data_IF_469429057369
#
_entry.id   IF_469429057369
#
_cell.length_a   1.000
_cell.length_b   1.000
_cell.length_c   1.000
_cell.angle_alpha   90.00
_cell.angle_beta   90.00
_cell.angle_gamma   90.00
#
_symmetry.space_group_name_H-M   'P 1'
#
loop_
_entity.id
_entity.type
_entity.pdbx_description
1 polymer ?
2 polymer ?
3 polymer ?
4 non-polymer ?
5 non-polymer ?
6 water ?
#
loop_
_entity_poly.entity_id
_entity_poly.type
_entity_poly.pdbx_seq_one_letter_code
_entity_poly.pdbx_strand_id
2 'polydeoxyribonucleotide' '(DA)(DG)(DG)(DA)(DC)(DC)(DOC)' ?
3 'polydeoxyribonucleotide' '(DT)(BRU)(DG)(DG)(DG)(DT)(DC)(DC)(DT)' ?
#
# COMPACT_ATOMS: atom_id res chain seq x y z
N UNK A 1 -11.18 25.58 7.05
CA UNK A 1 -10.65 24.19 7.01
C UNK A 1 -11.24 23.34 8.13
N UNK A 2 -11.80 22.18 7.76
CA UNK A 2 -12.40 21.27 8.73
C UNK A 2 -12.83 19.95 8.07
N UNK A 3 -13.90 20.00 7.28
CA UNK A 3 -14.40 18.82 6.59
C UNK A 3 -13.59 18.47 5.36
N UNK A 4 -13.01 17.28 5.34
CA UNK A 4 -12.21 16.84 4.21
C UNK A 4 -12.92 15.80 3.34
N UNK A 5 -12.50 15.73 2.09
CA UNK A 5 -13.02 14.74 1.16
C UNK A 5 -11.77 14.02 0.66
N UNK A 6 -11.60 12.80 1.13
CA UNK A 6 -10.44 11.99 0.79
C UNK A 6 -10.83 10.79 -0.08
N UNK A 7 -9.96 10.44 -1.02
CA UNK A 7 -10.20 9.28 -1.85
C UNK A 7 -9.05 8.30 -1.67
N UNK A 8 -9.37 7.02 -1.55
CA UNK A 8 -8.35 5.99 -1.42
C UNK A 8 -8.45 5.16 -2.70
N UNK A 9 -7.38 5.09 -3.49
CA UNK A 9 -7.39 4.32 -4.74
C UNK A 9 -6.59 3.05 -4.49
N UNK A 10 -7.18 1.92 -4.83
CA UNK A 10 -6.60 0.61 -4.57
C UNK A 10 -6.79 -0.23 -5.81
N UNK A 11 -5.69 -0.73 -6.38
CA UNK A 11 -5.79 -1.52 -7.59
C UNK A 11 -6.09 -2.97 -7.41
N UNK A 12 -6.73 -3.52 -8.41
CA UNK A 12 -7.07 -4.92 -8.38
C UNK A 12 -5.80 -5.74 -8.69
N UNK A 13 -5.55 -6.75 -7.86
CA UNK A 13 -4.44 -7.69 -8.02
C UNK A 13 -3.34 -7.08 -8.89
N UNK A 14 -2.74 -6.01 -8.39
CA UNK A 14 -1.73 -5.25 -9.12
C UNK A 14 -0.67 -6.02 -9.95
N UNK A 15 0.12 -6.88 -9.32
CA UNK A 15 1.15 -7.60 -10.09
C UNK A 15 0.53 -8.43 -11.21
N UNK A 16 -0.58 -9.11 -10.90
CA UNK A 16 -1.26 -9.92 -11.89
C UNK A 16 -1.71 -9.07 -13.05
N UNK A 17 -2.23 -7.87 -12.78
CA UNK A 17 -2.69 -6.98 -13.86
C UNK A 17 -1.53 -6.64 -14.79
N UNK A 18 -0.39 -6.27 -14.20
CA UNK A 18 0.76 -5.91 -15.02
C UNK A 18 1.22 -7.09 -15.89
N UNK A 19 1.19 -8.30 -15.35
CA UNK A 19 1.60 -9.46 -16.14
C UNK A 19 0.62 -9.72 -17.28
N UNK A 20 -0.68 -9.63 -16.99
CA UNK A 20 -1.69 -9.86 -18.03
C UNK A 20 -1.60 -8.84 -19.16
N UNK A 21 -1.19 -7.63 -18.83
CA UNK A 21 -1.04 -6.60 -19.85
C UNK A 21 0.17 -6.94 -20.73
N UNK A 22 1.24 -7.44 -20.10
CA UNK A 22 2.44 -7.79 -20.85
C UNK A 22 2.15 -8.93 -21.84
N UNK A 23 1.63 -10.05 -21.32
CA UNK A 23 1.32 -11.21 -22.14
C UNK A 23 -0.20 -11.46 -22.13
N UNK A 24 -0.91 -10.89 -23.11
CA UNK A 24 -2.37 -11.02 -23.25
C UNK A 24 -2.90 -12.45 -23.10
N UNK A 25 -2.20 -13.40 -23.73
CA UNK A 25 -2.61 -14.81 -23.67
C UNK A 25 -2.84 -15.30 -22.26
N UNK A 26 -2.33 -14.56 -21.27
CA UNK A 26 -2.49 -14.94 -19.86
C UNK A 26 -3.86 -14.55 -19.32
N UNK A 27 -4.53 -13.61 -19.98
CA UNK A 27 -5.85 -13.18 -19.54
C UNK A 27 -6.81 -14.36 -19.52
N UNK A 28 -7.99 -14.14 -18.95
CA UNK A 28 -9.04 -15.16 -18.82
C UNK A 28 -8.55 -16.48 -18.22
N UNK A 29 -7.23 -16.67 -18.17
CA UNK A 29 -6.63 -17.87 -17.60
C UNK A 29 -6.29 -17.54 -16.15
N UNK A 30 -6.54 -18.47 -15.22
CA UNK A 30 -6.21 -18.15 -13.82
C UNK A 30 -4.71 -17.88 -13.73
N UNK A 31 -4.35 -16.69 -13.28
CA UNK A 31 -2.94 -16.30 -13.19
C UNK A 31 -2.46 -15.99 -11.78
N UNK A 32 -1.35 -16.60 -11.41
CA UNK A 32 -0.77 -16.36 -10.11
C UNK A 32 0.63 -15.79 -10.32
N UNK A 33 1.02 -14.85 -9.47
CA UNK A 33 2.35 -14.26 -9.59
C UNK A 33 3.18 -14.85 -8.45
N UNK A 34 4.29 -15.49 -8.81
CA UNK A 34 5.12 -16.16 -7.83
C UNK A 34 6.44 -15.49 -7.48
N UNK A 35 6.82 -15.65 -6.21
CA UNK A 35 8.07 -15.14 -5.68
C UNK A 35 8.53 -16.31 -4.82
N UNK A 36 9.60 -16.95 -5.25
CA UNK A 36 10.12 -18.10 -4.52
C UNK A 36 9.02 -19.16 -4.46
N UNK A 37 8.61 -19.56 -3.26
CA UNK A 37 7.57 -20.57 -3.14
C UNK A 37 6.21 -19.98 -2.81
N UNK A 38 6.04 -18.69 -3.07
CA UNK A 38 4.77 -18.04 -2.78
C UNK A 38 4.04 -17.53 -3.99
N UNK A 39 2.74 -17.38 -3.82
CA UNK A 39 1.87 -16.83 -4.84
C UNK A 39 1.39 -15.58 -4.14
N UNK A 40 2.20 -14.51 -4.26
CA UNK A 40 1.90 -13.26 -3.60
C UNK A 40 0.54 -12.72 -4.01
N UNK A 41 0.19 -12.86 -5.28
CA UNK A 41 -1.11 -12.43 -5.76
C UNK A 41 -1.53 -13.21 -6.98
N UNK A 42 -2.79 -13.05 -7.40
CA UNK A 42 -3.32 -13.76 -8.56
C UNK A 42 -4.55 -13.02 -9.06
N UNK A 43 -4.85 -13.18 -10.35
CA UNK A 43 -6.02 -12.53 -10.95
C UNK A 43 -7.30 -13.13 -10.36
N UNK A 44 -8.42 -12.43 -10.55
CA UNK A 44 -9.70 -12.89 -10.01
C UNK A 44 -10.15 -14.22 -10.57
N UNK A 45 -9.76 -14.51 -11.81
CA UNK A 45 -10.12 -15.77 -12.44
C UNK A 45 -9.60 -16.88 -11.52
N UNK A 46 -8.41 -16.67 -10.97
CA UNK A 46 -7.77 -17.63 -10.08
C UNK A 46 -8.33 -17.60 -8.66
N UNK A 47 -8.73 -16.42 -8.20
CA UNK A 47 -9.29 -16.30 -6.86
C UNK A 47 -10.61 -17.04 -6.77
N UNK A 48 -11.26 -17.23 -7.92
CA UNK A 48 -12.52 -17.94 -7.96
C UNK A 48 -12.28 -19.43 -7.70
N UNK A 49 -11.22 -19.96 -8.31
CA UNK A 49 -10.88 -21.37 -8.16
C UNK A 49 -10.11 -21.66 -6.87
N UNK A 50 -10.37 -20.89 -5.82
CA UNK A 50 -9.72 -21.13 -4.54
C UNK A 50 -8.39 -20.46 -4.24
N UNK A 51 -7.62 -20.11 -5.26
CA UNK A 51 -6.32 -19.45 -5.05
C UNK A 51 -6.44 -18.19 -4.21
N UNK A 52 -5.67 -18.11 -3.13
CA UNK A 52 -5.70 -16.94 -2.24
C UNK A 52 -4.34 -16.24 -2.22
N UNK A 53 -4.37 -14.94 -1.98
CA UNK A 53 -3.14 -14.15 -1.92
C UNK A 53 -2.17 -14.71 -0.89
N UNK A 54 -0.89 -14.74 -1.24
CA UNK A 54 0.15 -15.26 -0.35
C UNK A 54 -0.16 -16.70 0.06
N UNK A 55 -0.18 -17.60 -0.91
CA UNK A 55 -0.45 -19.01 -0.67
C UNK A 55 0.67 -19.85 -1.27
N UNK A 56 1.04 -20.93 -0.59
CA UNK A 56 2.11 -21.79 -1.09
C UNK A 56 1.81 -22.27 -2.51
N UNK A 57 2.84 -22.34 -3.34
CA UNK A 57 2.66 -22.79 -4.72
C UNK A 57 1.96 -24.15 -4.77
N UNK A 58 2.39 -25.05 -3.90
CA UNK A 58 1.80 -26.39 -3.85
C UNK A 58 0.32 -26.30 -3.46
N UNK A 59 0.04 -25.71 -2.30
CA UNK A 59 -1.33 -25.55 -1.84
C UNK A 59 -2.13 -24.79 -2.91
N UNK A 60 -1.41 -24.14 -3.82
CA UNK A 60 -2.04 -23.36 -4.89
C UNK A 60 -2.40 -24.24 -6.08
N UNK A 61 -1.53 -25.18 -6.40
CA UNK A 61 -1.80 -26.07 -7.53
C UNK A 61 -2.68 -27.25 -7.13
N UNK A 62 -2.60 -27.69 -5.88
CA UNK A 62 -3.45 -28.79 -5.43
C UNK A 62 -4.79 -28.17 -5.02
N UNK A 63 -5.05 -26.99 -5.58
CA UNK A 63 -6.27 -26.25 -5.33
C UNK A 63 -6.74 -25.79 -6.71
N UNK A 64 -5.78 -25.67 -7.62
CA UNK A 64 -6.03 -25.26 -8.99
C UNK A 64 -4.93 -25.83 -9.88
N UNK A 65 -4.98 -27.15 -10.14
CA UNK A 65 -4.01 -27.88 -10.96
C UNK A 65 -3.98 -27.41 -12.42
N UNK A 66 -4.04 -26.09 -12.61
CA UNK A 66 -4.04 -25.51 -13.95
C UNK A 66 -3.57 -24.06 -13.87
N UNK A 67 -3.44 -23.58 -12.64
CA UNK A 67 -3.01 -22.21 -12.37
C UNK A 67 -1.71 -21.86 -13.09
N UNK A 68 -1.74 -20.82 -13.91
CA UNK A 68 -0.55 -20.37 -14.61
C UNK A 68 0.26 -19.49 -13.65
N UNK A 69 1.56 -19.71 -13.59
CA UNK A 69 2.41 -18.94 -12.70
C UNK A 69 3.50 -18.19 -13.47
N UNK A 70 3.77 -16.96 -13.04
CA UNK A 70 4.81 -16.14 -13.65
C UNK A 70 5.64 -15.62 -12.49
N UNK A 71 6.94 -15.45 -12.70
CA UNK A 71 7.80 -14.99 -11.64
C UNK A 71 7.71 -13.49 -11.44
N UNK A 72 7.47 -13.07 -10.21
CA UNK A 72 7.35 -11.66 -9.90
C UNK A 72 8.41 -11.21 -8.90
N UNK A 73 9.56 -11.86 -8.95
CA UNK A 73 10.66 -11.53 -8.05
C UNK A 73 11.31 -10.19 -8.40
N UNK A 74 11.35 -9.88 -9.69
CA UNK A 74 11.89 -8.62 -10.17
C UNK A 74 10.72 -7.64 -10.22
N UNK A 75 10.77 -6.64 -9.34
CA UNK A 75 9.71 -5.64 -9.23
C UNK A 75 9.76 -4.47 -10.19
N UNK A 76 10.78 -4.43 -11.05
CA UNK A 76 10.95 -3.33 -11.99
C UNK A 76 9.73 -2.80 -12.69
N UNK A 77 9.01 -3.66 -13.40
CA UNK A 77 7.82 -3.22 -14.11
C UNK A 77 6.66 -2.85 -13.20
N UNK A 78 6.55 -3.53 -12.05
CA UNK A 78 5.48 -3.19 -11.12
C UNK A 78 5.74 -1.79 -10.59
N UNK A 79 6.98 -1.56 -10.16
CA UNK A 79 7.39 -0.27 -9.61
C UNK A 79 7.16 0.84 -10.63
N UNK A 80 7.53 0.60 -11.88
CA UNK A 80 7.34 1.62 -12.91
C UNK A 80 5.86 1.93 -13.14
N UNK A 81 5.00 0.92 -13.16
CA UNK A 81 3.58 1.18 -13.37
C UNK A 81 3.03 1.94 -12.16
N UNK A 82 3.50 1.55 -10.99
CA UNK A 82 3.07 2.16 -9.75
C UNK A 82 3.29 3.68 -9.76
N UNK A 83 4.45 4.11 -10.25
CA UNK A 83 4.68 5.54 -10.28
C UNK A 83 3.87 6.21 -11.37
N UNK A 84 3.59 5.50 -12.46
CA UNK A 84 2.77 6.11 -13.50
C UNK A 84 1.38 6.37 -12.91
N UNK A 85 0.89 5.47 -12.08
CA UNK A 85 -0.42 5.64 -11.47
C UNK A 85 -0.40 6.87 -10.57
N UNK A 86 0.59 6.94 -9.69
CA UNK A 86 0.69 8.07 -8.79
C UNK A 86 0.76 9.40 -9.52
N UNK A 87 1.59 9.47 -10.57
CA UNK A 87 1.74 10.71 -11.34
C UNK A 87 0.43 11.12 -11.99
N UNK A 88 -0.33 10.15 -12.47
CA UNK A 88 -1.62 10.45 -13.08
C UNK A 88 -2.56 11.04 -12.02
N UNK A 89 -2.55 10.49 -10.80
CA UNK A 89 -3.42 11.02 -9.75
C UNK A 89 -2.97 12.41 -9.34
N UNK A 90 -1.65 12.63 -9.35
CA UNK A 90 -1.09 13.94 -8.98
C UNK A 90 -1.57 15.04 -9.91
N UNK A 91 -1.91 14.66 -11.15
CA UNK A 91 -2.38 15.63 -12.13
C UNK A 91 -3.77 16.15 -11.69
N UNK A 92 -4.58 15.29 -11.07
CA UNK A 92 -5.91 15.68 -10.61
C UNK A 92 -5.74 16.61 -9.46
N UNK A 93 -4.73 16.30 -8.68
CA UNK A 93 -4.55 17.06 -7.45
C UNK A 93 -3.23 16.64 -6.76
N UNK A 94 -2.22 17.57 -6.71
CA UNK A 94 -0.85 17.36 -6.16
C UNK A 94 -0.57 16.63 -4.85
N UNK A 95 -1.50 16.69 -3.90
CA UNK A 95 -1.25 16.02 -2.61
C UNK A 95 -1.67 14.57 -2.69
N UNK A 96 -0.72 13.71 -3.07
CA UNK A 96 -0.97 12.28 -3.20
C UNK A 96 0.00 11.48 -2.35
N UNK A 97 -0.55 10.60 -1.52
CA UNK A 97 0.27 9.76 -0.65
C UNK A 97 0.24 8.31 -1.11
N UNK A 98 1.41 7.73 -1.33
CA UNK A 98 1.50 6.33 -1.76
C UNK A 98 1.50 5.43 -0.52
N UNK A 99 0.89 4.26 -0.64
CA UNK A 99 0.91 3.32 0.44
C UNK A 99 1.18 2.01 -0.31
N UNK A 100 2.46 1.60 -0.30
CA UNK A 100 2.81 0.41 -1.04
C UNK A 100 2.79 0.78 -2.52
N UNK A 101 2.93 -0.22 -3.38
CA UNK A 101 2.97 0.02 -4.82
C UNK A 101 1.63 0.20 -5.52
N UNK A 102 0.51 -0.07 -4.84
CA UNK A 102 -0.77 0.00 -5.52
C UNK A 102 -1.87 0.83 -4.87
N UNK A 103 -1.58 1.46 -3.75
CA UNK A 103 -2.57 2.29 -3.07
C UNK A 103 -2.11 3.72 -3.01
N UNK A 104 -3.03 4.64 -3.24
CA UNK A 104 -2.76 6.07 -3.18
C UNK A 104 -3.90 6.77 -2.48
N UNK A 105 -3.58 7.81 -1.73
CA UNK A 105 -4.58 8.62 -1.08
C UNK A 105 -4.47 9.99 -1.73
N UNK A 106 -5.61 10.62 -2.00
CA UNK A 106 -5.60 11.96 -2.59
C UNK A 106 -6.58 12.83 -1.80
N UNK A 107 -6.13 14.01 -1.40
CA UNK A 107 -7.00 14.91 -0.65
C UNK A 107 -7.69 15.74 -1.73
N UNK A 108 -8.99 15.50 -1.91
CA UNK A 108 -9.78 16.20 -2.92
C UNK A 108 -10.52 17.42 -2.40
N UNK A 109 -10.35 17.71 -1.12
CA UNK A 109 -11.05 18.83 -0.51
C UNK A 109 -11.04 20.12 -1.32
N UNK A 110 -9.84 20.60 -1.66
CA UNK A 110 -9.72 21.83 -2.44
C UNK A 110 -10.42 21.71 -3.78
N UNK A 111 -10.23 20.56 -4.43
CA UNK A 111 -10.83 20.32 -5.74
C UNK A 111 -12.37 20.28 -5.70
N UNK A 112 -12.93 19.69 -4.65
CA UNK A 112 -14.38 19.59 -4.51
C UNK A 112 -15.02 20.97 -4.37
N UNK A 113 -14.40 21.81 -3.55
CA UNK A 113 -14.91 23.15 -3.33
C UNK A 113 -14.92 23.98 -4.61
N UNK A 114 -13.79 23.97 -5.33
CA UNK A 114 -13.72 24.72 -6.57
C UNK A 114 -14.86 24.29 -7.50
N UNK A 115 -15.07 22.98 -7.62
CA UNK A 115 -16.14 22.48 -8.48
C UNK A 115 -17.52 22.92 -8.01
N UNK A 116 -17.71 23.03 -6.70
CA UNK A 116 -19.00 23.46 -6.18
C UNK A 116 -19.23 24.93 -6.48
N UNK A 117 -18.22 25.75 -6.25
CA UNK A 117 -18.33 27.18 -6.51
C UNK A 117 -18.69 27.46 -7.96
N UNK A 118 -18.42 26.50 -8.83
CA UNK A 118 -18.72 26.67 -10.25
C UNK A 118 -20.18 26.36 -10.56
N UNK A 119 -20.79 25.47 -9.78
CA UNK A 119 -22.19 25.10 -9.98
C UNK A 119 -23.10 26.27 -9.63
N UNK A 120 -24.31 26.28 -10.22
CA UNK A 120 -25.26 27.36 -9.98
C UNK A 120 -26.32 26.92 -8.98
N UNK A 121 -26.97 27.91 -8.35
CA UNK A 121 -28.01 27.65 -7.37
C UNK A 121 -29.22 26.99 -8.03
N UNK A 122 -28.99 25.84 -8.63
CA UNK A 122 -30.04 25.09 -9.30
C UNK A 122 -29.52 23.70 -9.67
N UNK A 123 -28.49 23.67 -10.50
CA UNK A 123 -27.88 22.42 -10.93
C UNK A 123 -27.26 21.68 -9.75
N UNK A 124 -27.14 22.38 -8.63
CA UNK A 124 -26.59 21.81 -7.41
C UNK A 124 -27.59 20.82 -6.84
N UNK A 125 -28.79 20.79 -7.43
CA UNK A 125 -29.85 19.87 -6.99
C UNK A 125 -29.84 18.67 -7.92
N UNK A 126 -29.02 18.75 -8.98
CA UNK A 126 -28.90 17.68 -9.96
C UNK A 126 -27.66 16.84 -9.65
N UNK A 127 -26.92 17.22 -8.61
CA UNK A 127 -25.72 16.49 -8.22
C UNK A 127 -26.06 15.04 -7.95
N UNK A 128 -25.29 14.14 -8.56
CA UNK A 128 -25.54 12.71 -8.36
C UNK A 128 -24.26 11.97 -8.00
N UNK A 129 -24.43 10.76 -7.48
CA UNK A 129 -23.32 9.94 -7.08
C UNK A 129 -22.81 9.08 -8.22
N UNK A 130 -21.53 8.72 -8.14
CA UNK A 130 -20.92 7.85 -9.13
C UNK A 130 -20.48 6.60 -8.36
N UNK A 131 -21.05 5.44 -8.71
CA UNK A 131 -20.69 4.24 -8.00
C UNK A 131 -21.62 3.95 -6.82
N UNK A 132 -21.18 3.08 -5.91
CA UNK A 132 -21.96 2.66 -4.74
C UNK A 132 -21.98 3.64 -3.57
N UNK A 133 -23.06 3.58 -2.79
CA UNK A 133 -23.19 4.42 -1.58
C UNK A 133 -23.13 3.40 -0.46
N UNK A 134 -22.16 3.52 0.44
CA UNK A 134 -22.06 2.53 1.51
C UNK A 134 -23.36 2.33 2.30
N UNK A 135 -23.64 1.07 2.62
CA UNK A 135 -24.83 0.69 3.36
C UNK A 135 -26.10 1.21 2.70
N UNK A 136 -26.02 1.42 1.38
CA UNK A 136 -27.16 1.87 0.60
C UNK A 136 -27.86 3.03 1.30
N UNK A 137 -27.07 3.90 1.92
CA UNK A 137 -27.62 5.04 2.64
C UNK A 137 -28.30 6.06 1.74
N UNK A 138 -29.37 6.66 2.24
CA UNK A 138 -30.11 7.68 1.50
C UNK A 138 -29.32 8.97 1.44
N UNK A 139 -29.31 9.59 0.27
CA UNK A 139 -28.60 10.86 0.08
C UNK A 139 -29.55 12.02 0.42
N UNK A 140 -29.02 13.03 1.08
CA UNK A 140 -29.82 14.20 1.39
C UNK A 140 -29.12 15.33 0.64
N UNK A 141 -29.75 15.77 -0.46
CA UNK A 141 -29.19 16.82 -1.29
C UNK A 141 -29.04 18.18 -0.62
N UNK A 142 -29.65 18.37 0.55
CA UNK A 142 -29.52 19.64 1.24
C UNK A 142 -28.40 19.56 2.27
N UNK A 143 -27.79 18.39 2.40
CA UNK A 143 -26.70 18.22 3.34
C UNK A 143 -25.41 18.55 2.59
N UNK A 144 -24.79 19.68 2.92
CA UNK A 144 -23.57 20.10 2.27
C UNK A 144 -22.49 19.01 2.27
N UNK A 145 -22.42 18.21 3.34
CA UNK A 145 -21.43 17.14 3.43
C UNK A 145 -21.73 16.05 2.40
N UNK A 146 -23.01 15.74 2.24
CA UNK A 146 -23.44 14.74 1.27
C UNK A 146 -23.04 15.20 -0.14
N UNK A 147 -23.31 16.49 -0.43
CA UNK A 147 -22.97 17.06 -1.74
C UNK A 147 -21.46 16.98 -2.02
N UNK A 148 -20.65 17.38 -1.04
CA UNK A 148 -19.19 17.35 -1.20
C UNK A 148 -18.65 15.95 -1.45
N UNK A 149 -19.16 14.97 -0.70
CA UNK A 149 -18.72 13.60 -0.85
C UNK A 149 -19.15 13.05 -2.20
N UNK A 150 -20.33 13.48 -2.68
CA UNK A 150 -20.81 13.02 -3.97
C UNK A 150 -19.94 13.55 -5.10
N UNK A 151 -19.50 14.81 -4.99
CA UNK A 151 -18.63 15.40 -6.00
C UNK A 151 -17.37 14.57 -5.92
N UNK A 152 -16.96 14.27 -4.68
CA UNK A 152 -15.79 13.44 -4.45
C UNK A 152 -15.90 12.11 -5.18
N UNK A 153 -17.09 11.51 -5.19
CA UNK A 153 -17.24 10.24 -5.90
C UNK A 153 -17.09 10.46 -7.41
N UNK A 154 -17.57 11.59 -7.90
CA UNK A 154 -17.47 11.91 -9.34
C UNK A 154 -16.01 12.00 -9.74
N UNK A 155 -15.22 12.70 -8.94
CA UNK A 155 -13.80 12.86 -9.22
C UNK A 155 -13.15 11.49 -9.23
N UNK A 156 -13.49 10.68 -8.25
CA UNK A 156 -12.93 9.35 -8.14
C UNK A 156 -13.22 8.56 -9.38
N UNK A 157 -14.45 8.67 -9.88
CA UNK A 157 -14.85 7.96 -11.09
C UNK A 157 -13.98 8.42 -12.26
N UNK A 158 -13.72 9.72 -12.33
CA UNK A 158 -12.88 10.29 -13.38
C UNK A 158 -11.46 9.71 -13.29
N UNK A 159 -10.93 9.63 -12.07
CA UNK A 159 -9.59 9.09 -11.86
C UNK A 159 -9.50 7.63 -12.32
N UNK A 160 -10.49 6.83 -11.94
CA UNK A 160 -10.49 5.43 -12.34
C UNK A 160 -10.62 5.27 -13.86
N UNK A 161 -11.39 6.16 -14.47
CA UNK A 161 -11.60 6.13 -15.92
C UNK A 161 -10.30 6.48 -16.61
N UNK A 162 -9.61 7.47 -16.05
CA UNK A 162 -8.33 7.91 -16.58
C UNK A 162 -7.29 6.80 -16.44
N UNK A 163 -7.25 6.16 -15.27
CA UNK A 163 -6.29 5.09 -15.06
C UNK A 163 -6.48 4.01 -16.09
N UNK A 164 -7.75 3.69 -16.38
CA UNK A 164 -8.01 2.64 -17.37
C UNK A 164 -7.66 3.09 -18.79
N UNK A 165 -8.17 4.25 -19.21
CA UNK A 165 -7.92 4.78 -20.55
C UNK A 165 -6.45 5.09 -20.85
N UNK A 166 -5.75 5.67 -19.89
CA UNK A 166 -4.36 6.03 -20.10
C UNK A 166 -3.34 4.96 -19.69
N UNK A 167 -3.68 4.07 -18.77
CA UNK A 167 -2.71 3.06 -18.34
C UNK A 167 -3.17 1.61 -18.48
N UNK A 168 -4.45 1.39 -18.81
CA UNK A 168 -4.94 0.02 -18.95
C UNK A 168 -5.19 -0.68 -17.63
N UNK A 169 -5.27 0.09 -16.55
CA UNK A 169 -5.49 -0.49 -15.22
C UNK A 169 -6.87 -0.28 -14.63
N UNK A 170 -7.37 -1.30 -13.93
CA UNK A 170 -8.66 -1.22 -13.26
C UNK A 170 -8.35 -1.16 -11.78
N UNK A 171 -9.25 -0.56 -11.00
CA UNK A 171 -9.04 -0.47 -9.58
C UNK A 171 -10.25 0.01 -8.81
N UNK A 172 -10.18 -0.05 -7.49
CA UNK A 172 -11.28 0.39 -6.65
C UNK A 172 -10.94 1.76 -6.07
N UNK A 173 -11.96 2.45 -5.59
CA UNK A 173 -11.78 3.75 -4.97
C UNK A 173 -12.77 3.86 -3.81
N UNK A 174 -12.36 4.56 -2.77
CA UNK A 174 -13.22 4.75 -1.62
C UNK A 174 -13.19 6.24 -1.32
N UNK A 175 -14.36 6.83 -1.12
CA UNK A 175 -14.45 8.24 -0.82
C UNK A 175 -15.06 8.44 0.55
N UNK A 176 -14.38 9.22 1.38
CA UNK A 176 -14.85 9.49 2.74
C UNK A 176 -14.21 10.73 3.30
N UNK A 177 -14.54 11.06 4.55
CA UNK A 177 -14.03 12.27 5.18
C UNK A 177 -12.61 12.17 5.75
N UNK A 178 -12.02 10.98 5.76
CA UNK A 178 -10.64 10.83 6.23
C UNK A 178 -9.97 9.56 5.67
N UNK A 179 -8.66 9.44 5.83
CA UNK A 179 -7.92 8.30 5.30
C UNK A 179 -8.38 6.94 5.82
N UNK A 180 -8.62 6.86 7.12
CA UNK A 180 -9.08 5.63 7.74
C UNK A 180 -10.33 5.11 7.02
N UNK A 181 -11.37 5.95 7.01
CA UNK A 181 -12.65 5.61 6.41
C UNK A 181 -12.56 5.35 4.90
N UNK A 182 -11.81 6.19 4.20
CA UNK A 182 -11.65 6.04 2.77
C UNK A 182 -11.04 4.68 2.46
N UNK A 183 -10.01 4.31 3.21
CA UNK A 183 -9.34 3.03 2.99
C UNK A 183 -10.25 1.85 3.34
N UNK A 184 -11.03 1.99 4.40
CA UNK A 184 -11.93 0.92 4.79
C UNK A 184 -13.07 0.77 3.81
N UNK A 185 -13.58 1.89 3.28
CA UNK A 185 -14.71 1.78 2.36
C UNK A 185 -14.33 1.42 0.91
N UNK A 186 -13.09 1.67 0.50
CA UNK A 186 -12.70 1.35 -0.88
C UNK A 186 -12.81 -0.13 -1.21
N UNK A 187 -12.75 -0.98 -0.20
CA UNK A 187 -12.84 -2.41 -0.45
C UNK A 187 -14.23 -3.05 -0.31
N UNK A 188 -15.27 -2.26 -0.03
CA UNK A 188 -16.59 -2.85 0.15
C UNK A 188 -17.08 -3.59 -1.11
N UNK A 189 -16.97 -2.96 -2.27
CA UNK A 189 -17.33 -3.63 -3.52
C UNK A 189 -15.98 -3.77 -4.19
N UNK A 190 -15.40 -4.93 -3.93
CA UNK A 190 -14.05 -5.33 -4.32
C UNK A 190 -13.51 -5.32 -5.72
N UNK A 191 -14.24 -5.92 -6.68
CA UNK A 191 -13.60 -5.85 -8.01
C UNK A 191 -13.90 -4.65 -8.92
N UNK A 192 -12.90 -3.80 -9.16
CA UNK A 192 -13.06 -2.66 -10.08
C UNK A 192 -14.35 -1.85 -9.90
N UNK A 193 -14.59 -1.40 -8.68
CA UNK A 193 -15.77 -0.61 -8.36
C UNK A 193 -15.38 0.43 -7.32
N UNK A 194 -16.29 1.33 -6.98
CA UNK A 194 -16.01 2.35 -5.98
C UNK A 194 -17.20 2.58 -5.05
N UNK A 195 -16.91 3.07 -3.85
CA UNK A 195 -17.94 3.31 -2.85
C UNK A 195 -17.68 4.62 -2.11
N UNK A 196 -18.74 5.34 -1.78
CA UNK A 196 -18.59 6.57 -1.03
C UNK A 196 -19.28 6.36 0.31
N UNK A 197 -18.70 6.93 1.36
CA UNK A 197 -19.24 6.79 2.71
C UNK A 197 -19.86 8.08 3.23
N UNK A 198 -21.15 8.06 3.52
CA UNK A 198 -21.79 9.25 4.08
C UNK A 198 -21.59 9.13 5.61
N UNK A 199 -21.49 10.27 6.31
CA UNK A 199 -21.26 10.28 7.76
C UNK A 199 -22.16 9.38 8.64
N UNK A 200 -23.47 9.39 8.36
CA UNK A 200 -24.41 8.58 9.15
C UNK A 200 -24.13 7.09 9.13
N UNK A 201 -23.25 6.64 8.24
CA UNK A 201 -22.94 5.22 8.16
C UNK A 201 -21.57 4.86 8.72
N UNK A 202 -20.86 5.85 9.26
CA UNK A 202 -19.53 5.62 9.81
C UNK A 202 -19.48 4.50 10.85
N UNK A 203 -20.37 4.55 11.84
CA UNK A 203 -20.37 3.51 12.86
C UNK A 203 -20.70 2.13 12.26
N UNK A 204 -21.58 2.11 11.27
CA UNK A 204 -21.94 0.87 10.63
C UNK A 204 -20.70 0.26 9.95
N UNK A 205 -19.91 1.12 9.31
CA UNK A 205 -18.69 0.66 8.64
C UNK A 205 -17.68 0.13 9.65
N UNK A 206 -17.43 0.92 10.69
CA UNK A 206 -16.45 0.53 11.71
C UNK A 206 -16.85 -0.75 12.43
N UNK A 207 -18.13 -0.88 12.75
CA UNK A 207 -18.58 -2.08 13.44
C UNK A 207 -18.70 -3.28 12.53
N UNK A 208 -18.61 -3.07 11.21
CA UNK A 208 -18.69 -4.21 10.28
C UNK A 208 -17.40 -5.06 10.38
N UNK A 209 -16.33 -4.47 10.92
CA UNK A 209 -15.08 -5.22 11.07
C UNK A 209 -15.26 -6.30 12.13
N UNK A 210 -14.54 -7.41 12.01
CA UNK A 210 -14.74 -8.49 12.97
C UNK A 210 -13.68 -8.54 14.06
N UNK A 211 -12.56 -7.87 13.81
CA UNK A 211 -11.51 -7.78 14.83
C UNK A 211 -10.69 -6.48 14.68
N UNK A 212 -10.16 -5.99 15.80
CA UNK A 212 -9.36 -4.76 15.82
C UNK A 212 -8.17 -4.78 14.88
N UNK A 213 -7.67 -5.98 14.59
CA UNK A 213 -6.54 -6.12 13.69
C UNK A 213 -6.86 -5.65 12.27
N UNK A 214 -8.15 -5.56 11.97
CA UNK A 214 -8.59 -5.12 10.66
C UNK A 214 -8.50 -3.61 10.49
N UNK A 215 -8.32 -2.89 11.59
CA UNK A 215 -8.24 -1.44 11.52
C UNK A 215 -6.87 -0.94 11.07
N UNK A 216 -6.82 -0.17 9.97
CA UNK A 216 -5.55 0.36 9.48
C UNK A 216 -4.88 1.15 10.61
N UNK A 217 -3.66 0.74 10.97
CA UNK A 217 -2.96 1.43 12.04
C UNK A 217 -2.70 0.52 13.22
N UNK A 218 -3.50 -0.54 13.34
CA UNK A 218 -3.35 -1.50 14.41
C UNK A 218 -2.70 -2.75 13.80
N UNK A 219 -1.43 -2.98 14.12
CA UNK A 219 -0.73 -4.13 13.56
C UNK A 219 -0.85 -5.45 14.29
N UNK A 220 -0.02 -6.40 13.87
CA UNK A 220 0.00 -7.73 14.46
C UNK A 220 0.34 -7.65 15.95
N UNK A 221 1.30 -6.80 16.28
CA UNK A 221 1.71 -6.63 17.66
C UNK A 221 0.60 -6.06 18.52
N UNK A 222 0.28 -4.79 18.31
CA UNK A 222 -0.76 -4.12 19.09
C UNK A 222 -2.02 -4.97 19.21
N UNK A 223 -2.35 -5.70 18.14
CA UNK A 223 -3.53 -6.56 18.15
C UNK A 223 -3.40 -7.58 19.28
N UNK A 224 -2.23 -8.21 19.38
CA UNK A 224 -1.97 -9.20 20.42
C UNK A 224 -1.99 -8.53 21.80
N UNK A 225 -1.44 -7.33 21.87
CA UNK A 225 -1.42 -6.61 23.13
C UNK A 225 -2.85 -6.40 23.62
N UNK A 226 -3.70 -5.91 22.72
CA UNK A 226 -5.10 -5.65 23.05
C UNK A 226 -5.84 -6.92 23.47
N UNK A 227 -5.54 -8.03 22.80
CA UNK A 227 -6.19 -9.30 23.14
C UNK A 227 -5.96 -9.61 24.61
N UNK A 228 -4.68 -9.65 25.00
CA UNK A 228 -4.28 -9.95 26.36
C UNK A 228 -4.96 -9.04 27.37
N UNK A 229 -5.66 -8.02 26.87
CA UNK A 229 -6.36 -7.08 27.74
C UNK A 229 -7.86 -7.30 27.65
N UNK A 230 -8.27 -8.33 26.91
CA UNK A 230 -9.68 -8.63 26.77
C UNK A 230 -10.38 -7.82 25.67
N UNK A 231 -9.59 -7.06 24.90
CA UNK A 231 -10.12 -6.23 23.83
C UNK A 231 -10.05 -6.97 22.49
N UNK A 232 -11.20 -7.47 22.03
CA UNK A 232 -11.26 -8.20 20.77
C UNK A 232 -12.04 -7.53 19.65
N UNK A 233 -13.23 -7.00 19.97
CA UNK A 233 -14.08 -6.36 18.97
C UNK A 233 -13.79 -4.87 18.89
N UNK A 234 -14.31 -4.23 17.85
CA UNK A 234 -14.11 -2.80 17.72
C UNK A 234 -14.82 -2.09 18.87
N UNK A 235 -15.99 -2.57 19.26
CA UNK A 235 -16.72 -1.92 20.34
C UNK A 235 -15.95 -2.05 21.67
N UNK A 236 -15.26 -3.16 21.88
CA UNK A 236 -14.47 -3.33 23.11
C UNK A 236 -13.49 -2.16 23.22
N UNK A 237 -12.75 -1.92 22.13
CA UNK A 237 -11.78 -0.83 22.10
C UNK A 237 -12.47 0.51 22.33
N UNK A 238 -13.61 0.72 21.68
CA UNK A 238 -14.34 1.98 21.87
C UNK A 238 -14.74 2.21 23.31
N UNK A 239 -15.15 1.14 23.98
CA UNK A 239 -15.61 1.23 25.36
C UNK A 239 -14.54 0.97 26.43
N UNK A 240 -13.34 0.55 26.01
CA UNK A 240 -12.31 0.26 27.00
C UNK A 240 -11.88 1.53 27.72
N UNK A 241 -11.25 1.36 28.88
CA UNK A 241 -10.79 2.48 29.69
C UNK A 241 -9.59 3.18 29.07
N UNK A 242 -9.69 4.51 28.85
CA UNK A 242 -8.60 5.29 28.28
C UNK A 242 -7.32 5.18 29.11
N UNK A 243 -7.46 5.28 30.42
CA UNK A 243 -6.33 5.20 31.35
C UNK A 243 -5.50 3.93 31.20
N UNK A 244 -6.15 2.78 31.38
CA UNK A 244 -5.46 1.49 31.28
C UNK A 244 -4.79 1.30 29.94
N UNK A 245 -5.49 1.71 28.88
CA UNK A 245 -4.96 1.60 27.53
C UNK A 245 -3.79 2.57 27.38
N UNK A 246 -3.98 3.77 27.91
CA UNK A 246 -2.96 4.83 27.85
C UNK A 246 -1.71 4.43 28.62
N UNK A 247 -1.92 3.82 29.79
CA UNK A 247 -0.82 3.41 30.65
C UNK A 247 -0.18 2.06 30.27
N UNK A 248 -0.58 1.49 29.14
CA UNK A 248 0.01 0.21 28.73
C UNK A 248 0.51 0.18 27.30
N UNK A 249 0.16 1.18 26.51
CA UNK A 249 0.59 1.26 25.12
C UNK A 249 1.27 2.59 24.81
N UNK A 250 1.19 3.51 25.76
CA UNK A 250 1.77 4.82 25.58
C UNK A 250 0.66 5.78 25.21
N UNK A 251 0.64 6.93 25.86
CA UNK A 251 -0.41 7.93 25.61
C UNK A 251 -0.57 8.20 24.12
N UNK A 252 0.47 7.91 23.34
CA UNK A 252 0.43 8.12 21.90
C UNK A 252 -0.40 7.03 21.23
N UNK A 253 0.18 5.84 21.11
CA UNK A 253 -0.49 4.71 20.50
C UNK A 253 -1.90 4.51 21.05
N UNK A 254 -2.06 4.71 22.35
CA UNK A 254 -3.34 4.54 23.00
C UNK A 254 -4.40 5.54 22.58
N UNK A 255 -4.10 6.82 22.72
CA UNK A 255 -5.05 7.87 22.37
C UNK A 255 -5.36 7.90 20.86
N UNK A 256 -4.41 7.43 20.07
CA UNK A 256 -4.59 7.42 18.62
C UNK A 256 -5.44 6.27 18.13
N UNK A 257 -5.14 5.04 18.56
CA UNK A 257 -5.92 3.91 18.09
C UNK A 257 -7.34 3.90 18.64
N UNK A 258 -7.58 4.54 19.78
CA UNK A 258 -8.93 4.57 20.31
C UNK A 258 -9.75 5.53 19.46
N UNK A 259 -9.10 6.54 18.89
CA UNK A 259 -9.78 7.49 17.99
C UNK A 259 -10.18 6.65 16.78
N UNK A 260 -9.22 5.88 16.27
CA UNK A 260 -9.47 5.03 15.11
C UNK A 260 -10.66 4.10 15.35
N UNK A 261 -10.79 3.55 16.57
CA UNK A 261 -11.89 2.64 16.86
C UNK A 261 -13.23 3.31 16.67
N UNK A 262 -13.26 4.64 16.71
CA UNK A 262 -14.50 5.38 16.50
C UNK A 262 -14.63 5.87 15.05
N UNK A 263 -13.65 5.54 14.21
CA UNK A 263 -13.70 6.00 12.84
C UNK A 263 -13.10 7.40 12.72
N UNK A 264 -12.47 7.87 13.79
CA UNK A 264 -11.83 9.19 13.83
C UNK A 264 -10.34 9.08 13.48
N UNK A 265 -9.90 9.96 12.60
CA UNK A 265 -8.50 9.95 12.17
C UNK A 265 -8.22 11.27 11.46
N UNK A 266 -7.41 12.13 12.09
CA UNK A 266 -7.09 13.42 11.51
C UNK A 266 -5.74 13.48 10.79
N UNK A 267 -5.11 12.33 10.54
CA UNK A 267 -3.82 12.37 9.86
C UNK A 267 -4.00 12.95 8.46
N UNK A 268 -3.08 13.84 8.06
CA UNK A 268 -3.14 14.48 6.73
C UNK A 268 -2.64 13.54 5.65
N UNK A 269 -3.06 13.77 4.41
CA UNK A 269 -2.58 12.96 3.31
C UNK A 269 -1.21 13.59 3.08
N UNK A 270 -0.15 12.79 3.11
CA UNK A 270 1.21 13.32 2.91
C UNK A 270 1.70 13.13 1.47
N UNK A 271 2.25 14.20 0.90
CA UNK A 271 2.78 14.17 -0.47
C UNK A 271 4.00 13.26 -0.46
N UNK A 272 3.88 12.08 -1.05
CA UNK A 272 5.00 11.14 -1.05
C UNK A 272 6.23 11.63 -1.85
N UNK A 273 5.99 12.21 -3.02
CA UNK A 273 7.10 12.68 -3.82
C UNK A 273 8.02 11.53 -4.19
N UNK A 274 9.31 11.79 -4.49
CA UNK A 274 10.28 10.75 -4.85
C UNK A 274 10.56 9.81 -3.68
N UNK A 275 11.01 8.58 -3.96
CA UNK A 275 11.32 7.59 -2.93
C UNK A 275 12.39 8.08 -1.96
N UNK A 276 12.32 7.64 -0.71
CA UNK A 276 13.31 8.03 0.31
C UNK A 276 14.44 6.99 0.38
N UNK A 277 14.27 5.88 -0.32
CA UNK A 277 15.28 4.82 -0.35
C UNK A 277 15.14 3.93 -1.58
N UNK A 278 16.17 3.14 -1.85
CA UNK A 278 16.18 2.21 -2.97
C UNK A 278 16.84 0.92 -2.50
N UNK A 279 16.11 -0.19 -2.54
CA UNK A 279 16.70 -1.44 -2.10
C UNK A 279 16.26 -2.63 -2.93
N UNK A 280 17.13 -3.62 -3.02
CA UNK A 280 16.85 -4.85 -3.75
C UNK A 280 17.25 -6.00 -2.83
N UNK A 281 16.44 -7.05 -2.87
CA UNK A 281 16.65 -8.22 -2.04
C UNK A 281 16.90 -9.49 -2.83
N UNK A 282 17.14 -10.57 -2.10
CA UNK A 282 17.38 -11.86 -2.70
C UNK A 282 17.45 -12.94 -1.64
N UNK A 283 16.34 -13.63 -1.43
CA UNK A 283 16.31 -14.71 -0.46
C UNK A 283 16.73 -15.97 -1.20
N UNK A 284 17.44 -16.84 -0.52
CA UNK A 284 17.87 -18.08 -1.15
C UNK A 284 18.03 -19.20 -0.13
N UNK A 285 17.69 -20.40 -0.59
CA UNK A 285 17.75 -21.62 0.20
C UNK A 285 19.03 -21.71 1.01
N UNK A 286 19.08 -20.99 2.12
CA UNK A 286 20.24 -20.97 3.01
C UNK A 286 21.52 -21.31 2.25
N UNK A 287 21.71 -20.64 1.12
CA UNK A 287 22.88 -20.89 0.27
C UNK A 287 23.89 -19.73 0.30
N UNK A 288 24.62 -19.62 1.41
CA UNK A 288 25.62 -18.59 1.57
C UNK A 288 26.69 -19.07 2.56
N UNK A 289 27.89 -19.32 2.05
CA UNK A 289 29.00 -19.82 2.86
C UNK A 289 29.67 -18.75 3.73
N UNK A 290 28.99 -17.62 3.91
CA UNK A 290 29.52 -16.50 4.69
C UNK A 290 30.59 -15.72 3.93
N UNK A 291 31.02 -16.24 2.79
CA UNK A 291 32.03 -15.58 1.97
C UNK A 291 31.94 -16.04 0.53
N UNK A 292 32.57 -15.28 -0.36
CA UNK A 292 32.57 -15.58 -1.80
C UNK A 292 31.15 -15.45 -2.35
N UNK A 293 30.17 -15.64 -1.47
CA UNK A 293 28.75 -15.54 -1.81
C UNK A 293 28.35 -14.07 -1.90
N UNK A 294 29.34 -13.18 -1.97
CA UNK A 294 29.07 -11.76 -2.08
C UNK A 294 28.97 -11.37 -3.54
N UNK A 295 29.07 -12.36 -4.42
CA UNK A 295 28.96 -12.12 -5.85
C UNK A 295 27.49 -11.76 -6.06
N UNK A 296 26.67 -12.14 -5.08
CA UNK A 296 25.24 -11.87 -5.09
C UNK A 296 25.09 -10.38 -4.82
N UNK A 297 25.88 -9.89 -3.88
CA UNK A 297 25.87 -8.49 -3.51
C UNK A 297 26.26 -7.63 -4.72
N UNK A 298 27.10 -8.18 -5.58
CA UNK A 298 27.51 -7.45 -6.78
C UNK A 298 26.32 -7.32 -7.72
N UNK A 299 25.46 -8.34 -7.72
CA UNK A 299 24.26 -8.33 -8.56
C UNK A 299 23.33 -7.22 -8.10
N UNK A 300 23.10 -7.16 -6.80
CA UNK A 300 22.22 -6.16 -6.21
C UNK A 300 22.63 -4.76 -6.64
N UNK A 301 23.90 -4.42 -6.39
CA UNK A 301 24.42 -3.10 -6.76
C UNK A 301 24.20 -2.82 -8.23
N UNK A 302 24.44 -3.83 -9.06
CA UNK A 302 24.27 -3.70 -10.50
C UNK A 302 22.98 -2.92 -10.82
N UNK A 303 21.85 -3.48 -10.41
CA UNK A 303 20.56 -2.84 -10.65
C UNK A 303 20.39 -1.59 -9.82
N UNK A 304 20.70 -1.67 -8.52
CA UNK A 304 20.56 -0.53 -7.65
C UNK A 304 21.26 0.70 -8.22
N UNK A 305 22.51 0.54 -8.66
CA UNK A 305 23.25 1.66 -9.25
C UNK A 305 22.54 2.18 -10.49
N UNK A 306 21.86 1.28 -11.19
CA UNK A 306 21.12 1.65 -12.40
C UNK A 306 19.87 2.42 -12.02
N UNK A 307 19.28 2.06 -10.88
CA UNK A 307 18.07 2.74 -10.41
C UNK A 307 18.45 4.06 -9.73
N UNK A 308 19.35 3.98 -8.75
CA UNK A 308 19.81 5.15 -8.02
C UNK A 308 20.28 6.19 -9.04
N UNK A 309 20.83 5.71 -10.15
CA UNK A 309 21.30 6.59 -11.21
C UNK A 309 20.08 7.29 -11.82
N UNK A 310 19.40 6.58 -12.71
CA UNK A 310 18.20 7.05 -13.39
C UNK A 310 17.47 8.14 -12.62
N UNK A 311 17.18 7.86 -11.35
CA UNK A 311 16.47 8.80 -10.48
C UNK A 311 16.94 10.24 -10.70
N UNK A 312 18.22 10.49 -10.46
CA UNK A 312 18.76 11.83 -10.62
C UNK A 312 19.51 12.25 -9.38
N UNK A 313 18.85 12.14 -8.23
CA UNK A 313 19.46 12.50 -6.94
C UNK A 313 20.55 11.48 -6.65
N UNK A 314 21.35 11.75 -5.62
CA UNK A 314 22.42 10.84 -5.24
C UNK A 314 22.31 10.48 -3.76
N UNK A 315 22.53 9.20 -3.43
CA UNK A 315 22.45 8.73 -2.05
C UNK A 315 23.74 9.03 -1.31
N UNK A 316 23.64 9.34 -0.02
CA UNK A 316 24.83 9.63 0.77
C UNK A 316 24.99 8.60 1.88
N UNK A 317 24.33 7.45 1.72
CA UNK A 317 24.42 6.37 2.70
C UNK A 317 24.13 5.04 2.03
N UNK A 318 24.81 3.99 2.49
CA UNK A 318 24.60 2.65 1.95
C UNK A 318 24.40 1.71 3.13
N UNK A 319 23.79 0.57 2.88
CA UNK A 319 23.54 -0.38 3.94
C UNK A 319 23.45 -1.81 3.45
N UNK A 320 23.68 -2.75 4.35
CA UNK A 320 23.60 -4.18 4.04
C UNK A 320 22.80 -4.84 5.14
N UNK A 321 21.95 -5.78 4.75
CA UNK A 321 21.10 -6.49 5.72
C UNK A 321 21.25 -7.99 5.48
N UNK A 322 21.06 -8.78 6.53
CA UNK A 322 21.18 -10.23 6.41
C UNK A 322 20.25 -10.99 7.35
N UNK A 323 20.22 -12.31 7.18
CA UNK A 323 19.39 -13.19 7.99
C UNK A 323 20.19 -14.44 8.36
N UNK A 324 19.71 -15.19 9.34
CA UNK A 324 20.40 -16.40 9.78
C UNK A 324 19.41 -17.52 10.13
N UNK A 325 19.63 -18.70 9.56
CA UNK A 325 18.76 -19.85 9.78
C UNK A 325 19.03 -20.57 11.10
N UNK A 326 17.95 -21.00 11.74
CA UNK A 326 18.02 -21.72 13.01
C UNK A 326 16.62 -22.14 13.44
N UNK A 327 16.16 -21.61 14.57
CA UNK A 327 14.84 -21.93 15.09
C UNK A 327 13.78 -21.13 14.33
N UNK A 328 12.73 -20.72 15.03
CA UNK A 328 11.65 -19.95 14.42
C UNK A 328 11.77 -18.46 14.75
N UNK A 329 12.86 -17.84 14.28
CA UNK A 329 13.09 -16.43 14.52
C UNK A 329 12.00 -15.59 13.84
N UNK A 330 10.93 -15.32 14.57
CA UNK A 330 9.80 -14.54 14.05
C UNK A 330 10.21 -13.12 13.64
N UNK A 331 11.45 -12.75 13.95
CA UNK A 331 11.97 -11.42 13.62
C UNK A 331 13.47 -11.37 13.86
N UNK A 332 14.24 -11.44 12.78
CA UNK A 332 15.70 -11.40 12.92
C UNK A 332 16.44 -10.85 11.72
N UNK A 333 16.83 -9.58 11.81
CA UNK A 333 17.58 -8.93 10.75
C UNK A 333 18.74 -8.12 11.35
N UNK A 334 19.79 -7.95 10.56
CA UNK A 334 20.97 -7.20 10.99
C UNK A 334 21.48 -6.35 9.83
N UNK A 335 21.92 -5.13 10.13
CA UNK A 335 22.42 -4.25 9.07
C UNK A 335 23.56 -3.34 9.51
N UNK A 336 24.50 -3.11 8.60
CA UNK A 336 25.63 -2.22 8.87
C UNK A 336 25.51 -1.00 7.98
N UNK A 337 25.16 0.11 8.60
CA UNK A 337 24.98 1.38 7.90
C UNK A 337 26.29 2.16 7.91
N UNK A 338 26.60 2.83 6.80
CA UNK A 338 27.82 3.61 6.69
C UNK A 338 27.77 4.61 5.53
N UNK A 339 28.33 5.81 5.73
CA UNK A 339 28.35 6.87 4.72
C UNK A 339 29.05 6.44 3.43
N UNK A 340 28.70 7.09 2.32
CA UNK A 340 29.29 6.80 1.03
C UNK A 340 30.29 7.90 0.67
N UNK A 341 31.53 7.53 0.32
CA UNK A 341 32.59 8.47 -0.05
C UNK A 341 32.15 9.52 -1.06
N UNK A 342 32.24 10.79 -0.65
CA UNK A 342 31.84 11.90 -1.50
C UNK A 342 32.41 11.79 -2.91
N UNK A 343 33.63 11.25 -3.01
CA UNK A 343 34.28 11.09 -4.31
C UNK A 343 33.62 10.00 -5.14
N UNK A 344 33.32 8.87 -4.50
CA UNK A 344 32.69 7.75 -5.18
C UNK A 344 31.26 8.04 -5.61
N UNK A 345 30.65 9.07 -5.02
CA UNK A 345 29.28 9.43 -5.36
C UNK A 345 29.15 9.76 -6.84
N UNK A 346 30.01 10.67 -7.32
CA UNK A 346 29.98 11.06 -8.72
C UNK A 346 30.42 9.90 -9.62
N UNK A 355 32.58 2.32 -11.46
CA UNK A 355 31.90 2.89 -10.31
C UNK A 355 31.62 1.82 -9.26
N UNK A 356 31.32 0.61 -9.72
CA UNK A 356 31.03 -0.50 -8.82
C UNK A 356 32.22 -0.83 -7.93
N UNK A 357 33.31 -1.23 -8.57
CA UNK A 357 34.54 -1.61 -7.90
C UNK A 357 34.68 -1.03 -6.49
N UNK A 358 34.70 0.30 -6.35
CA UNK A 358 34.82 0.89 -5.02
C UNK A 358 33.73 0.39 -4.07
N UNK A 359 32.49 0.67 -4.45
CA UNK A 359 31.31 0.26 -3.67
C UNK A 359 31.35 -1.20 -3.26
N UNK A 360 31.76 -2.06 -4.19
CA UNK A 360 31.84 -3.48 -3.93
C UNK A 360 32.56 -3.79 -2.62
N UNK A 361 33.84 -3.42 -2.56
CA UNK A 361 34.63 -3.66 -1.36
C UNK A 361 34.07 -2.89 -0.17
N UNK A 362 33.49 -1.73 -0.46
CA UNK A 362 32.91 -0.90 0.59
C UNK A 362 31.89 -1.72 1.36
N UNK A 363 31.02 -2.42 0.63
CA UNK A 363 30.00 -3.26 1.26
C UNK A 363 30.65 -4.51 1.86
N UNK A 364 31.77 -4.91 1.27
CA UNK A 364 32.48 -6.09 1.75
C UNK A 364 32.99 -5.89 3.17
N UNK A 365 33.57 -4.72 3.44
CA UNK A 365 34.08 -4.41 4.77
C UNK A 365 32.91 -4.39 5.74
N UNK A 366 31.79 -3.85 5.28
CA UNK A 366 30.56 -3.76 6.07
C UNK A 366 30.02 -5.17 6.27
N UNK A 367 30.37 -6.06 5.34
CA UNK A 367 29.96 -7.45 5.37
C UNK A 367 30.63 -8.18 6.53
N UNK A 368 31.95 -8.27 6.47
CA UNK A 368 32.74 -8.95 7.50
C UNK A 368 32.42 -8.51 8.93
N UNK A 369 32.19 -7.22 9.12
CA UNK A 369 31.87 -6.69 10.44
C UNK A 369 30.65 -7.43 11.00
N UNK A 370 29.93 -8.12 10.13
CA UNK A 370 28.75 -8.87 10.53
C UNK A 370 29.08 -10.35 10.73
N UNK A 380 20.26 -16.13 5.27
CA UNK A 380 19.58 -16.68 4.11
C UNK A 380 19.31 -15.59 3.08
N UNK A 381 19.09 -14.36 3.55
CA UNK A 381 18.81 -13.24 2.68
C UNK A 381 19.95 -12.22 2.64
N UNK A 382 19.95 -11.40 1.60
CA UNK A 382 20.96 -10.38 1.42
C UNK A 382 20.37 -9.23 0.63
N UNK A 383 20.52 -8.01 1.14
CA UNK A 383 19.98 -6.84 0.46
C UNK A 383 20.78 -5.57 0.71
N UNK A 384 20.98 -4.80 -0.36
CA UNK A 384 21.70 -3.54 -0.28
C UNK A 384 20.64 -2.45 -0.31
N UNK A 385 20.86 -1.39 0.46
CA UNK A 385 19.90 -0.30 0.50
C UNK A 385 20.56 1.07 0.44
N UNK A 386 20.33 1.78 -0.65
CA UNK A 386 20.86 3.13 -0.80
C UNK A 386 19.81 4.08 -0.22
N UNK A 387 20.18 4.83 0.80
CA UNK A 387 19.25 5.78 1.41
C UNK A 387 19.91 7.13 1.63
N UNK A 388 19.23 8.01 2.36
CA UNK A 388 19.74 9.34 2.64
C UNK A 388 20.03 10.04 1.31
N UNK A 389 19.00 10.15 0.47
CA UNK A 389 19.09 10.79 -0.84
C UNK A 389 19.13 12.31 -0.73
N UNK A 390 19.82 12.95 -1.67
CA UNK A 390 19.94 14.40 -1.70
C UNK A 390 20.11 14.90 -3.14
X LIG D 1 -4.52 -3.47 -4.44
X LIG E 1 -4.04 -2.83 -1.68
X LIG F 1 -6.77 -6.84 -4.18
X LIG F 1 -6.56 -5.32 -3.96
X LIG F 1 -7.06 -7.69 -2.89
X LIG F 1 -7.71 -7.06 -5.45
X LIG F 1 -5.46 -7.53 -4.74
X LIG F 1 -3.97 -6.99 -4.61
X LIG F 1 -2.96 -7.94 -5.01
X LIG F 1 -3.74 -5.81 -5.65
X LIG F 1 -3.67 -6.75 -3.06
X LIG F 1 -2.82 -5.53 -2.40
X LIG F 1 -3.49 -4.37 -2.83
X LIG F 1 -2.85 -5.69 -0.87
X LIG F 1 -1.31 -5.59 -2.96
X LIG F 1 -1.07 -5.47 -4.39
X LIG F 1 0.19 -5.97 -4.91
X LIG F 1 1.09 -5.97 -3.90
X LIG F 1 0.07 -7.41 -5.44
X LIG F 1 0.41 -7.43 -6.79
X LIG F 1 1.06 -8.22 -4.57
X LIG F 1 1.67 -7.21 -3.58
X LIG F 1 1.59 -7.43 -2.20
X LIG F 1 0.64 -7.09 -1.21
X LIG F 1 0.91 -7.49 0.04
X LIG F 1 2.09 -8.14 -0.13
X LIG F 1 3.00 -8.82 0.77
X LIG F 1 2.79 -8.95 1.96
X LIG F 1 4.15 -9.34 0.15
X LIG F 1 4.43 -9.21 -1.24
X LIG F 1 5.56 -9.74 -1.74
X LIG F 1 3.60 -8.58 -2.08
X LIG F 1 2.52 -8.08 -1.49
#
# INVERSE_FOLDING_TARGET
ASSRVIVHVDLDCFYAQVEMISNPELKDKPLGVQQKYLVVTCNYEARKLGVKKLMNVRDAKEKCPQLVLVNGEDLTRYREMSYKVTELLEEFSPVVERLGFDENFVDLTEMVEKRLQQLQSDELSAVTVSGHVYNNQSINLLDVLHIRLLVGSQIAAEMREAMYNQLGLTGCAGVASNKLLAKLVSGVFKPNQQTVLLPESCQHLIHSLNHIKEIPGIGYKTAKCLEALGINSVRDLQTFSPKILEKELGISVAQRIQKLSFGEDNSPVILSGPPQSFSEEDSFKKCSSEVEAKNKIEELLASLLNRVCQDGRKPHTVRLIIRRYSSEKHYGRESRQCPIPSHVIQKLGTGNYDVMTPMVDILMKLFRNMVNVKMPFHLTLLSVCFCNLK
MG MG
MG MG
DGT PG O1G O2G O3G O3B PB O1B O2B O3A PA O1A O2A O5' C5' C4' O4' C3' O3' C2' C1' N9 C8 N7 C5 C6 O6 N1 C2 N2 N3 C4
#
